data_IF_216042223216
#
_entry.id   IF_216042223216
#
_cell.length_a   1.000
_cell.length_b   1.000
_cell.length_c   1.000
_cell.angle_alpha   90.00
_cell.angle_beta   90.00
_cell.angle_gamma   90.00
#
_symmetry.space_group_name_H-M   'P 1'
#
loop_
_entity.id
_entity.type
_entity.pdbx_description
1 polymer ?
#
# COMPACT_ATOMS: atom_id res chain seq x y z
N UNK A 1 -11.41 -8.98 23.40
CA UNK A 1 -11.79 -9.45 22.20
C UNK A 1 -11.24 -8.42 21.51
N UNK A 2 -11.26 -8.35 19.89
CA UNK A 2 -10.61 -7.20 19.04
C UNK A 2 -12.16 -6.60 18.51
N UNK A 3 -12.28 -5.56 18.87
CA UNK A 3 -13.03 -4.47 18.74
C UNK A 3 -13.35 -4.34 17.50
N UNK A 4 -14.65 -4.41 16.69
CA UNK A 4 -14.61 -4.40 15.51
C UNK A 4 -15.04 -3.41 14.75
N UNK A 5 -14.22 -3.37 14.02
CA UNK A 5 -13.66 -1.85 13.05
C UNK A 5 -15.11 -1.47 12.57
N UNK A 6 -15.56 0.06 13.35
CA UNK A 6 -16.85 0.05 12.69
C UNK A 6 -16.67 1.14 11.80
N UNK A 7 -17.06 1.13 10.25
CA UNK A 7 -16.69 1.68 9.43
C UNK A 7 -17.61 3.08 9.40
N UNK A 8 -16.75 4.48 8.76
CA UNK A 8 -17.57 5.77 9.47
C UNK A 8 -18.71 6.37 8.92
N UNK A 9 -18.70 5.29 7.76
CA UNK A 9 -20.38 5.01 7.28
C UNK A 9 -21.53 4.69 8.32
N UNK A 10 -21.30 3.42 9.12
CA UNK A 10 -22.05 2.77 10.03
C UNK A 10 -22.37 4.09 11.12
N UNK A 11 -21.51 4.43 11.65
CA UNK A 11 -21.11 5.38 12.96
C UNK A 11 -21.96 6.43 12.69
N UNK A 12 -21.83 6.70 11.40
CA UNK A 12 -23.06 8.29 11.05
C UNK A 12 -24.43 7.91 10.54
N UNK A 13 -24.47 6.32 10.38
CA UNK A 13 -25.37 6.20 10.16
C UNK A 13 -26.72 5.93 11.33
N UNK A 14 -25.89 4.81 12.21
CA UNK A 14 -26.26 5.22 13.52
C UNK A 14 -26.90 6.13 14.66
N UNK A 15 -25.77 7.29 14.06
CA UNK A 15 -26.06 8.54 14.66
C UNK A 15 -27.14 9.28 13.89
N UNK A 16 -28.06 8.98 12.96
CA UNK A 16 -28.98 9.41 12.47
C UNK A 16 -28.83 10.90 11.57
N UNK A 17 -27.07 10.74 10.87
CA UNK A 17 -26.66 11.34 9.89
C UNK A 17 -27.26 11.04 8.41
N UNK A 18 -28.07 11.79 7.73
CA UNK A 18 -28.90 11.12 6.37
C UNK A 18 -27.68 11.27 5.51
N UNK A 19 -27.33 10.07 4.82
CA UNK A 19 -26.39 10.66 3.25
C UNK A 19 -27.28 10.59 2.19
N UNK A 20 -26.68 11.80 1.59
CA UNK A 20 -27.09 12.32 0.39
C UNK A 20 -26.22 12.22 -0.64
N UNK A 21 -25.62 11.82 -1.11
CA UNK A 21 -24.51 11.29 -2.03
C UNK A 21 -23.23 10.43 -1.70
N UNK A 22 -22.84 8.89 -2.14
CA UNK A 22 -21.80 8.08 -1.80
C UNK A 22 -21.56 7.66 -3.33
N UNK A 23 -20.04 7.52 -3.38
CA UNK A 23 -19.79 6.92 -4.60
C UNK A 23 -18.37 6.43 -4.42
N UNK A 24 -18.08 5.22 -5.30
CA UNK A 24 -16.89 5.01 -5.18
C UNK A 24 -16.40 5.28 -6.22
N UNK A 25 -14.71 6.37 -5.86
CA UNK A 25 -14.33 7.21 -7.34
C UNK A 25 -13.46 6.41 -7.79
N UNK A 26 -12.67 4.71 -7.04
CA UNK A 26 -11.80 4.63 -8.26
C UNK A 26 -10.58 4.59 -7.15
N UNK A 27 -9.65 3.60 -7.44
CA UNK A 27 -8.66 3.24 -6.66
C UNK A 27 -8.37 2.78 -5.27
N UNK A 28 -9.56 2.98 -4.72
CA UNK A 28 -9.99 2.70 -3.48
C UNK A 28 -10.38 4.03 -2.57
N UNK A 29 -10.34 5.10 -3.33
CA UNK A 29 -11.26 6.69 -2.84
C UNK A 29 -12.57 6.27 -2.86
N UNK A 30 -13.18 6.99 -1.95
CA UNK A 30 -14.84 7.00 -1.88
C UNK A 30 -15.30 8.25 -0.96
N UNK A 31 -16.02 8.96 -1.92
CA UNK A 31 -16.65 10.21 -1.30
C UNK A 31 -18.56 10.48 -0.86
N UNK A 32 -18.25 11.39 0.28
CA UNK A 32 -19.81 10.69 0.56
C UNK A 32 -20.49 12.33 1.21
N UNK A 33 -21.54 12.78 1.13
CA UNK A 33 -21.98 13.74 1.48
C UNK A 33 -22.58 13.81 2.10
N UNK A 34 -23.24 14.21 3.87
CA UNK A 34 -23.66 14.05 4.59
C UNK A 34 -24.74 15.34 5.71
N UNK A 35 -25.82 15.12 5.60
CA UNK A 35 -26.17 16.02 6.17
C UNK A 35 -26.87 15.48 7.98
N UNK A 36 -26.67 16.21 8.86
CA UNK A 36 -26.80 16.02 9.84
C UNK A 36 -28.16 17.09 10.95
N UNK A 37 -29.11 16.78 11.27
CA UNK A 37 -29.73 17.45 12.22
C UNK A 37 -29.77 17.54 13.48
N UNK A 38 -30.05 16.31 13.82
CA UNK A 38 -30.25 15.54 15.14
C UNK A 38 -28.91 15.81 16.02
N UNK A 39 -29.19 16.47 17.59
CA UNK A 39 -28.12 16.65 18.23
C UNK A 39 -27.96 15.78 19.13
N UNK A 40 -27.01 14.57 19.13
CA UNK A 40 -26.69 13.48 19.61
C UNK A 40 -25.01 13.63 19.26
N UNK A 41 -24.08 12.98 20.12
CA UNK A 41 -23.21 12.88 20.11
C UNK A 41 -22.28 11.77 18.94
N UNK A 42 -21.18 11.42 18.80
CA UNK A 42 -20.92 10.26 18.09
C UNK A 42 -19.47 10.29 18.56
N UNK A 43 -18.70 9.01 18.11
CA UNK A 43 -17.81 8.48 18.55
C UNK A 43 -16.97 7.65 17.63
N UNK A 44 -15.40 7.73 17.27
CA UNK A 44 -14.87 6.72 16.28
C UNK A 44 -13.70 6.65 16.75
N UNK A 45 -13.34 5.41 16.43
CA UNK A 45 -12.49 4.27 17.12
C UNK A 45 -11.85 3.85 16.01
N UNK A 46 -11.00 4.07 15.42
CA UNK A 46 -9.88 3.19 14.26
C UNK A 46 -10.77 2.72 13.34
N UNK A 47 -11.03 4.17 12.35
CA UNK A 47 -12.11 3.35 11.65
C UNK A 47 -11.06 2.54 10.67
N UNK A 48 -10.38 2.64 10.47
CA UNK A 48 -9.44 1.64 9.01
C UNK A 48 -9.40 2.13 7.91
N UNK A 49 -9.77 3.70 8.03
CA UNK A 49 -9.17 4.48 6.70
C UNK A 49 -9.28 5.93 7.00
N UNK A 50 -8.68 6.76 6.37
CA UNK A 50 -8.49 8.03 6.44
C UNK A 50 -9.72 9.01 6.16
N UNK A 51 -9.72 9.72 6.42
CA UNK A 51 -10.99 11.04 6.56
C UNK A 51 -10.51 12.02 6.37
N UNK A 52 -10.66 13.08 4.73
CA UNK A 52 -10.69 13.65 4.93
C UNK A 52 -12.16 14.78 4.86
N UNK A 53 -12.75 15.62 6.23
CA UNK A 53 -13.95 15.98 6.05
C UNK A 53 -13.73 17.38 5.58
N UNK A 54 -14.41 18.37 4.80
CA UNK A 54 -14.83 19.48 4.67
C UNK A 54 -16.33 19.47 5.13
N UNK A 55 -16.34 20.81 5.85
CA UNK A 55 -17.91 21.18 6.41
C UNK A 55 -18.02 22.45 5.38
N UNK A 56 -19.30 21.99 4.44
CA UNK A 56 -20.18 22.42 3.76
C UNK A 56 -21.18 23.30 3.99
N UNK A 57 -22.20 23.36 4.99
CA UNK A 57 -22.35 24.15 6.06
C UNK A 57 -22.63 24.00 7.29
N UNK A 58 -23.16 25.15 8.01
CA UNK A 58 -23.43 24.70 9.70
C UNK A 58 -21.58 24.20 10.62
N UNK A 59 -22.18 23.97 11.58
CA UNK A 59 -21.09 23.16 12.23
C UNK A 59 -20.46 24.14 13.28
N UNK A 60 -20.72 25.22 13.90
CA UNK A 60 -20.44 26.39 14.88
C UNK A 60 -20.52 25.60 16.39
N UNK A 61 -21.94 25.12 15.87
CA UNK A 61 -22.36 24.21 17.49
C UNK A 61 -21.61 23.04 17.48
N UNK A 62 -20.67 22.90 16.90
CA UNK A 62 -19.71 20.76 16.48
C UNK A 62 -18.66 21.49 17.29
N UNK A 63 -18.56 20.58 18.15
CA UNK A 63 -16.77 20.35 18.83
C UNK A 63 -16.58 18.80 19.11
N UNK A 64 -15.01 18.75 18.80
CA UNK A 64 -14.42 17.52 19.25
C UNK A 64 -14.04 17.85 20.66
N UNK A 65 -14.36 16.39 21.58
CA UNK A 65 -13.87 16.60 23.74
C UNK A 65 -13.06 16.76 23.77
N UNK A 66 -11.70 16.78 23.13
CA UNK A 66 -10.56 16.65 23.35
C UNK A 66 -9.90 17.89 22.78
N UNK A 67 -10.48 18.72 21.83
CA UNK A 67 -10.41 20.36 21.36
C UNK A 67 -11.37 21.31 21.91
N UNK A 68 -11.95 21.31 23.08
CA UNK A 68 -13.14 22.20 23.52
C UNK A 68 -12.95 23.63 22.78
N UNK A 69 -11.84 24.13 23.15
CA UNK A 69 -11.32 25.60 22.37
C UNK A 69 -11.74 25.57 21.08
N UNK A 70 -12.12 24.92 19.78
CA UNK A 70 -11.87 24.87 18.36
C UNK A 70 -13.61 24.36 18.58
N UNK A 71 -14.15 25.28 17.09
CA UNK A 71 -15.59 25.58 16.62
C UNK A 71 -15.27 25.19 15.31
N UNK A 72 -16.33 24.17 14.46
CA UNK A 72 -16.21 24.03 13.21
C UNK A 72 -17.08 25.91 12.66
N UNK A 73 -16.79 25.42 11.22
CA UNK A 73 -17.65 26.54 10.22
C UNK A 73 -17.52 25.91 8.88
N UNK A 74 -18.32 26.87 8.40
CA UNK A 74 -18.13 26.38 6.59
C UNK A 74 -16.78 27.00 6.53
N UNK A 75 -15.97 25.49 4.87
CA UNK A 75 -14.61 25.42 4.97
C UNK A 75 -13.94 25.11 5.81
N UNK A 76 -14.05 25.03 7.10
CA UNK A 76 -13.01 24.13 7.96
C UNK A 76 -13.25 22.45 7.51
N UNK A 77 -12.02 22.09 7.97
CA UNK A 77 -10.83 21.09 7.20
C UNK A 77 -11.15 20.30 8.35
N UNK A 78 -11.01 18.96 9.05
CA UNK A 78 -10.98 18.21 9.40
C UNK A 78 -10.29 16.76 8.98
N UNK A 79 -9.02 16.37 9.15
CA UNK A 79 -7.79 15.29 8.97
C UNK A 79 -7.68 14.38 9.92
N UNK A 80 -8.55 13.12 9.80
CA UNK A 80 -8.56 12.16 10.50
C UNK A 80 -7.78 10.15 10.46
N UNK A 81 -6.73 10.57 10.75
CA UNK A 81 -6.24 9.39 10.07
C UNK A 81 -6.72 8.06 10.32
N UNK A 82 -6.85 6.97 9.56
CA UNK A 82 -7.34 5.92 9.99
C UNK A 82 -7.92 5.04 11.20
N UNK A 83 -6.34 5.31 12.18
CA UNK A 83 -6.51 4.96 13.93
C UNK A 83 -6.91 6.10 14.57
N UNK A 84 -7.62 7.14 14.46
CA UNK A 84 -7.49 7.99 15.34
C UNK A 84 -8.67 7.44 16.36
N UNK A 85 -8.92 8.13 17.28
CA UNK A 85 -9.91 8.03 18.37
C UNK A 85 -10.51 9.38 18.56
N UNK A 86 -11.84 9.72 17.98
CA UNK A 86 -12.65 11.14 18.75
C UNK A 86 -13.80 11.10 19.08
N UNK A 87 -14.30 11.48 19.66
CA UNK A 87 -15.40 11.96 20.20
C UNK A 87 -16.17 13.77 20.24
N UNK A 88 -17.32 13.73 19.12
CA UNK A 88 -17.84 14.93 18.48
C UNK A 88 -19.07 14.97 19.38
N UNK A 89 -19.59 16.34 19.90
CA UNK A 89 -20.49 17.03 20.12
C UNK A 89 -21.32 17.94 19.53
N UNK A 90 -22.41 17.31 18.89
CA UNK A 90 -22.82 17.96 18.15
C UNK A 90 -24.28 18.83 18.10
N UNK A 91 -23.96 19.80 18.21
CA UNK A 91 -24.94 21.12 18.65
C UNK A 91 -26.00 21.76 17.98
N UNK A 92 -25.89 20.89 16.43
CA UNK A 92 -26.13 21.99 15.85
C UNK A 92 -26.40 21.41 14.25
N UNK A 93 -27.12 22.37 13.41
CA UNK A 93 -27.18 21.39 11.79
C UNK A 93 -26.06 21.65 11.03
N UNK A 94 -25.67 20.50 10.63
CA UNK A 94 -24.36 20.36 9.88
C UNK A 94 -24.41 19.64 8.26
N UNK A 95 -23.97 20.10 7.21
CA UNK A 95 -23.59 19.38 6.21
C UNK A 95 -22.27 19.72 6.17
N UNK A 96 -21.65 18.51 5.29
CA UNK A 96 -20.34 18.11 5.64
C UNK A 96 -20.08 16.72 4.04
N UNK A 97 -18.64 17.26 3.75
CA UNK A 97 -18.28 16.05 3.03
C UNK A 97 -17.11 15.28 3.45
N UNK A 98 -17.24 14.06 3.62
CA UNK A 98 -15.98 13.21 3.40
C UNK A 98 -15.46 12.54 2.30
N UNK A 99 -14.15 13.46 2.27
CA UNK A 99 -13.32 11.79 1.01
C UNK A 99 -12.43 10.66 2.37
N UNK A 100 -12.91 8.99 2.20
CA UNK A 100 -12.20 8.07 2.43
C UNK A 100 -11.26 7.97 1.87
N UNK A 101 -10.03 7.27 2.21
CA UNK A 101 -8.67 7.39 1.56
C UNK A 101 -8.15 5.54 2.66
N UNK A 102 -7.55 4.50 1.74
CA UNK A 102 -7.56 3.48 2.27
C UNK A 102 -6.05 4.00 2.62
N UNK A 103 -5.40 3.37 3.85
CA UNK A 103 -3.91 3.45 4.56
C UNK A 103 -3.15 2.56 3.56
N UNK A 104 -3.45 2.02 3.20
CA UNK A 104 -2.69 0.85 1.73
C UNK A 104 -2.59 1.80 0.54
N UNK A 105 -3.19 2.61 -0.16
CA UNK A 105 -2.89 3.62 -1.04
C UNK A 105 -2.15 4.92 -0.19
N UNK A 106 -2.17 5.60 0.68
CA UNK A 106 -1.21 6.36 1.68
C UNK A 106 0.25 5.93 1.48
N UNK A 107 0.46 4.38 1.92
CA UNK A 107 1.27 3.41 2.14
C UNK A 107 2.32 3.58 0.83
N UNK A 108 1.69 3.10 -0.22
CA UNK A 108 2.06 3.30 -1.77
C UNK A 108 2.68 4.50 -2.23
N UNK A 109 1.84 5.55 -2.17
CA UNK A 109 2.48 6.55 -2.12
C UNK A 109 3.57 7.49 -1.75
N UNK A 110 3.77 7.10 -0.58
CA UNK A 110 5.09 7.33 0.31
C UNK A 110 6.55 6.59 -0.35
N UNK A 111 5.88 5.24 -0.77
CA UNK A 111 7.07 4.39 -1.36
C UNK A 111 7.03 5.17 -2.49
N UNK A 112 6.03 5.20 -3.72
CA UNK A 112 6.64 6.06 -4.95
C UNK A 112 6.63 7.67 -4.80
N UNK A 113 6.85 8.02 -4.05
CA UNK A 113 6.86 10.09 -3.55
C UNK A 113 8.38 10.07 -3.08
N UNK A 114 8.25 9.15 -1.86
CA UNK A 114 9.41 9.65 -0.87
C UNK A 114 10.76 8.63 -1.35
N UNK A 115 10.14 7.53 -1.52
CA UNK A 115 10.89 6.08 -1.71
C UNK A 115 11.33 5.94 -0.02
N UNK A 116 10.67 6.27 0.58
CA UNK A 116 10.83 5.97 2.01
C UNK A 116 9.71 4.56 2.52
N UNK A 117 10.46 4.36 4.08
CA UNK A 117 9.52 3.30 4.78
C UNK A 117 7.91 3.98 5.43
N UNK A 118 6.75 3.27 4.91
CA UNK A 118 5.67 3.94 4.88
C UNK A 118 5.29 4.38 6.39
N UNK A 119 5.64 2.91 7.40
CA UNK A 119 5.51 3.09 8.59
C UNK A 119 6.10 4.38 9.51
N UNK A 120 7.22 4.26 9.06
CA UNK A 120 7.97 6.21 9.18
C UNK A 120 7.16 7.56 9.45
N UNK A 121 5.69 7.54 8.39
CA UNK A 121 5.12 8.27 8.22
C UNK A 121 3.90 8.19 8.70
N UNK A 122 2.82 9.18 9.23
CA UNK A 122 1.33 8.80 9.59
C UNK A 122 1.18 10.26 9.29
N UNK A 123 -0.11 10.28 8.68
CA UNK A 123 -1.32 11.39 8.83
C UNK A 123 -1.27 12.38 10.23
N UNK A 124 -1.46 13.62 9.41
CA UNK A 124 -1.26 14.15 11.80
C UNK A 124 -3.22 14.15 11.05
N UNK A 125 -3.54 13.79 13.01
CA UNK A 125 -5.01 14.50 12.91
C UNK A 125 -4.93 15.98 13.23
N UNK A 126 -5.94 16.63 12.32
CA UNK A 126 -6.15 17.76 12.78
C UNK A 126 -7.51 18.00 12.35
N UNK A 127 -8.02 18.74 13.20
CA UNK A 127 -9.42 19.50 13.41
C UNK A 127 -9.53 21.10 12.95
N UNK A 128 -10.54 21.15 12.42
CA UNK A 128 -10.87 22.57 12.05
C UNK A 128 -9.60 23.65 11.41
N UNK A 129 -9.26 22.92 10.62
CA UNK A 129 -7.51 23.33 9.94
C UNK A 129 -8.26 24.24 8.75
N UNK A 130 -7.42 25.33 8.49
CA UNK A 130 -7.84 26.12 7.53
C UNK A 130 -6.85 25.71 6.12
N UNK A 131 -6.66 25.11 5.16
CA UNK A 131 -6.20 25.13 4.26
C UNK A 131 -6.47 25.64 2.67
N UNK A 132 -6.50 26.43 2.11
CA UNK A 132 -7.22 27.35 1.06
C UNK A 132 -7.50 25.98 -0.21
N UNK A 133 -6.09 25.26 -0.86
CA UNK A 133 -5.66 24.44 -1.63
C UNK A 133 -6.99 23.49 -1.12
N UNK A 134 -7.07 22.48 0.06
CA UNK A 134 -8.17 21.61 0.16
C UNK A 134 -9.30 21.88 -0.03
N UNK A 135 -9.77 22.85 0.56
CA UNK A 135 -11.01 23.68 0.89
C UNK A 135 -11.26 23.85 -0.81
N UNK A 136 -11.04 24.27 -1.13
CA UNK A 136 -11.36 24.67 -2.68
C UNK A 136 -11.45 23.42 -3.93
N UNK A 137 -10.59 22.24 -3.24
CA UNK A 137 -10.48 20.87 -4.08
C UNK A 137 -11.52 20.33 -3.51
N UNK A 138 -11.86 20.45 -2.18
CA UNK A 138 -12.90 19.94 -1.73
C UNK A 138 -14.25 19.95 -2.09
N UNK A 139 -14.36 21.14 -2.29
CA UNK A 139 -15.41 22.03 -2.90
C UNK A 139 -15.86 21.84 -4.89
N UNK A 140 -14.56 21.84 -5.37
CA UNK A 140 -14.81 21.11 -6.21
C UNK A 140 -15.17 19.67 -6.43
N UNK A 141 -14.89 18.80 -6.02
CA UNK A 141 -15.21 17.10 -5.27
C UNK A 141 -16.69 17.19 -5.62
N UNK A 142 -17.64 18.56 -4.61
CA UNK A 142 -18.89 17.92 -4.54
C UNK A 142 -19.38 18.63 -5.90
N UNK A 143 -18.75 18.98 -6.81
CA UNK A 143 -19.41 19.81 -7.90
C UNK A 143 -20.01 18.86 -9.03
N UNK A 144 -18.58 17.73 -9.12
CA UNK A 144 -18.51 16.60 -10.06
C UNK A 144 -19.64 15.46 -9.80
N UNK A 145 -20.41 15.45 -10.93
CA UNK A 145 -21.40 14.29 -11.07
C UNK A 145 -21.11 13.11 -11.12
N UNK A 146 -20.88 12.23 -9.58
CA UNK A 146 -20.24 11.10 -9.47
C UNK A 146 -20.94 9.71 -9.95
N UNK A 147 -22.38 10.02 -10.40
CA UNK A 147 -22.62 8.93 -11.42
C UNK A 147 -22.80 8.98 -12.61
N UNK A 148 -22.32 9.63 -13.48
CA UNK A 148 -21.23 10.14 -14.51
C UNK A 148 -19.68 9.55 -14.75
N UNK A 149 -19.53 8.34 -15.55
CA UNK A 149 -18.31 7.73 -15.78
C UNK A 149 -17.30 9.24 -15.65
N UNK A 150 -17.36 9.87 -16.49
CA UNK A 150 -15.74 10.75 -16.95
C UNK A 150 -16.07 11.50 -16.03
N UNK A 151 -16.89 12.34 -15.00
CA UNK A 151 -16.64 13.08 -14.14
C UNK A 151 -16.43 12.54 -12.89
N UNK A 152 -16.49 11.22 -12.42
CA UNK A 152 -15.82 10.20 -11.56
C UNK A 152 -13.97 9.93 -11.81
N UNK A 153 -13.76 9.84 -13.41
CA UNK A 153 -12.47 9.62 -13.63
C UNK A 153 -11.50 10.91 -13.03
N UNK A 154 -12.65 12.31 -13.12
CA UNK A 154 -11.98 13.72 -12.80
C UNK A 154 -12.11 13.77 -11.57
N UNK A 155 -12.62 13.10 -10.74
CA UNK A 155 -12.95 12.92 -9.05
C UNK A 155 -12.04 11.98 -8.59
N UNK A 156 -11.64 11.01 -9.01
CA UNK A 156 -10.42 9.95 -8.74
C UNK A 156 -9.41 10.77 -8.58
N UNK A 157 -8.97 11.73 -10.23
CA UNK A 157 -7.72 12.37 -10.26
C UNK A 157 -7.55 13.62 -9.64
N UNK A 158 -8.35 13.89 -8.98
CA UNK A 158 -8.59 15.10 -8.01
C UNK A 158 -8.15 14.40 -6.55
N UNK A 159 -8.64 13.48 -6.48
CA UNK A 159 -8.48 12.68 -5.18
C UNK A 159 -7.13 12.24 -4.75
N UNK A 160 -6.40 11.74 -5.90
CA UNK A 160 -5.05 11.66 -5.68
C UNK A 160 -4.04 12.94 -5.49
N UNK A 161 -4.21 14.01 -5.90
CA UNK A 161 -3.72 15.56 -6.02
C UNK A 161 -4.29 16.11 -4.36
N UNK A 162 -5.26 15.54 -3.88
CA UNK A 162 -5.48 15.69 -2.57
C UNK A 162 -4.84 15.01 -1.68
N UNK A 163 -4.65 13.96 -2.05
CA UNK A 163 -3.34 12.66 -0.61
C UNK A 163 -2.01 13.47 -1.13
N UNK A 164 -1.76 13.73 -2.29
CA UNK A 164 -0.54 14.20 -2.82
C UNK A 164 0.09 15.39 -1.72
N UNK A 165 -1.04 16.35 -1.91
CA UNK A 165 -1.30 17.59 -1.13
C UNK A 165 -1.22 17.68 0.51
N UNK A 166 -1.56 16.06 1.16
CA UNK A 166 -1.85 15.65 2.33
C UNK A 166 -0.54 15.18 2.65
N UNK A 167 0.27 14.58 1.65
CA UNK A 167 1.56 13.95 2.07
C UNK A 167 2.48 15.20 2.21
N UNK A 168 2.61 16.19 1.49
CA UNK A 168 3.17 17.28 1.47
C UNK A 168 2.90 17.76 2.55
N UNK A 169 1.52 17.77 3.12
CA UNK A 169 1.52 19.28 4.25
C UNK A 169 1.37 18.91 5.65
N UNK A 170 0.66 17.48 5.35
CA UNK A 170 0.14 17.26 6.99
C UNK A 170 0.49 16.06 7.37
N UNK A 171 1.78 15.07 7.03
CA UNK A 171 2.35 13.87 6.73
C UNK A 171 3.76 14.24 8.10
N UNK A 172 3.71 13.46 8.96
CA UNK A 172 4.30 13.66 10.20
C UNK A 172 5.21 12.34 10.61
N UNK A 173 6.51 12.50 10.63
CA UNK A 173 7.35 11.40 11.11
C UNK A 173 6.96 10.61 12.20
N UNK A 174 6.73 9.40 12.34
CA UNK A 174 6.65 8.43 13.33
C UNK A 174 8.01 7.88 13.81
N UNK A 175 8.66 7.94 15.56
CA UNK A 175 10.34 7.12 15.04
C UNK A 175 10.02 6.18 15.35
N UNK A 176 10.42 5.41 14.66
CA UNK A 176 10.23 3.68 14.91
C UNK A 176 11.51 3.69 15.59
N UNK A 177 11.87 2.92 16.35
CA UNK A 177 13.57 2.48 16.61
C UNK A 177 14.29 2.42 15.47
N UNK A 178 15.08 2.68 15.45
CA UNK A 178 16.04 2.26 14.29
C UNK A 178 16.80 1.29 14.06
N UNK A 179 16.48 0.79 13.33
CA UNK A 179 16.79 -1.05 13.17
C UNK A 179 17.91 -0.45 12.11
N UNK A 180 19.08 -0.47 12.84
CA UNK A 180 20.45 -0.44 11.78
C UNK A 180 20.84 -1.83 11.55
N UNK A 181 20.91 -2.42 9.85
CA UNK A 181 21.31 -3.79 10.00
C UNK A 181 20.30 -3.98 9.02
N UNK A 182 20.87 -5.55 8.02
CA UNK A 182 20.25 -6.31 7.60
C UNK A 182 18.90 -7.03 8.07
N UNK A 183 18.58 -8.43 7.67
CA UNK A 183 17.90 -9.35 8.49
C UNK A 183 18.43 -10.31 9.60
N UNK A 184 18.26 -10.25 10.52
CA UNK A 184 18.72 -11.16 11.58
C UNK A 184 19.05 -12.51 10.97
N UNK A 185 20.32 -13.72 11.60
CA UNK A 185 20.39 -15.14 10.74
C UNK A 185 19.47 -15.63 10.78
N UNK A 186 18.67 -15.63 11.62
CA UNK A 186 17.29 -16.28 11.81
C UNK A 186 16.38 -15.92 10.53
N UNK A 187 15.93 -14.50 10.25
CA UNK A 187 14.74 -14.34 9.38
C UNK A 187 16.07 -14.25 8.02
N UNK A 188 16.85 -14.62 7.66
CA UNK A 188 17.88 -15.32 6.51
C UNK A 188 17.84 -16.30 5.94
N UNK A 189 17.97 -17.27 7.24
CA UNK A 189 17.82 -18.74 6.75
C UNK A 189 16.27 -18.78 6.24
N UNK A 190 14.82 -18.53 7.27
CA UNK A 190 13.63 -18.54 7.22
C UNK A 190 13.40 -18.24 5.87
N UNK A 191 13.94 -16.63 5.09
CA UNK A 191 13.23 -16.65 3.85
C UNK A 191 14.03 -17.21 2.78
N UNK A 192 15.76 -17.47 2.59
CA UNK A 192 16.56 -18.15 1.92
C UNK A 192 15.64 -19.70 1.95
N UNK A 193 15.02 -20.46 2.44
CA UNK A 193 14.76 -21.43 2.62
C UNK A 193 13.61 -21.45 2.16
N UNK A 194 12.37 -20.43 2.29
CA UNK A 194 11.22 -20.68 1.78
C UNK A 194 11.37 -20.48 0.43
N UNK A 195 12.03 -19.25 0.01
CA UNK A 195 12.52 -19.06 -1.60
C UNK A 195 12.59 -19.88 -2.49
N UNK A 196 13.64 -20.91 -1.84
CA UNK A 196 14.29 -21.95 -2.23
C UNK A 196 12.91 -23.29 -2.44
N UNK A 197 12.47 -23.49 -1.46
CA UNK A 197 11.15 -24.26 -1.72
C UNK A 197 10.01 -24.15 -3.09
N UNK A 198 10.09 -22.39 -2.87
CA UNK A 198 8.85 -22.30 -3.91
C UNK A 198 9.51 -21.64 -5.02
N UNK A 199 10.82 -21.75 -5.61
CA UNK A 199 11.98 -21.32 -6.80
C UNK A 199 10.49 -21.43 -7.79
N UNK A 200 10.20 -22.77 -8.20
CA UNK A 200 8.92 -22.75 -9.44
C UNK A 200 7.31 -21.98 -9.56
N UNK A 201 7.47 -21.19 -8.20
CA UNK A 201 6.27 -20.23 -8.29
C UNK A 201 6.07 -19.31 -8.49
N UNK A 202 5.34 -18.39 -8.79
CA UNK A 202 5.15 -16.84 -8.54
C UNK A 202 4.95 -16.42 -7.45
N UNK A 203 6.25 -15.70 -7.16
CA UNK A 203 6.30 -15.23 -5.80
C UNK A 203 6.26 -13.98 -5.98
N UNK A 204 5.38 -12.93 -5.28
CA UNK A 204 5.14 -11.75 -5.18
C UNK A 204 6.12 -11.24 -3.99
N UNK A 205 7.05 -10.01 -4.21
CA UNK A 205 7.43 -9.45 -3.07
C UNK A 205 6.84 -9.04 -2.00
N UNK A 206 5.26 -8.98 -1.60
CA UNK A 206 4.16 -9.06 -0.75
C UNK A 206 4.67 -10.34 0.13
N UNK A 207 4.23 -11.38 -0.85
CA UNK A 207 4.28 -13.27 -0.28
C UNK A 207 5.75 -12.93 0.50
N UNK A 208 6.76 -13.02 0.07
CA UNK A 208 8.08 -12.98 0.48
C UNK A 208 8.25 -11.70 1.86
N UNK A 209 7.96 -10.88 2.24
CA UNK A 209 7.94 -9.66 3.12
C UNK A 209 6.75 -10.45 4.05
N UNK A 210 5.65 -11.17 3.92
CA UNK A 210 4.97 -11.60 4.82
C UNK A 210 5.35 -12.76 5.65
N UNK A 211 6.52 -13.50 4.90
CA UNK A 211 6.93 -14.36 5.69
C UNK A 211 8.17 -14.10 7.06
N UNK A 212 8.29 -12.67 7.17
CA UNK A 212 9.05 -12.04 8.37
C UNK A 212 8.27 -11.43 8.49
N UNK A 213 6.83 -10.59 8.86
CA UNK A 213 5.86 -9.94 9.17
C UNK A 213 6.51 -8.82 8.40
N UNK A 214 7.02 -8.49 7.52
CA UNK A 214 7.86 -7.09 7.25
C UNK A 214 6.95 -6.20 5.89
N UNK A 215 6.56 -4.70 6.29
CA UNK A 215 6.17 -3.99 5.24
C UNK A 215 7.22 -4.80 3.58
N UNK A 216 6.38 -4.67 2.43
CA UNK A 216 7.35 -5.06 1.22
C UNK A 216 8.24 -4.04 1.28
N UNK A 217 8.36 -2.69 1.48
CA UNK A 217 9.50 -1.85 1.51
C UNK A 217 10.69 -2.16 2.35
N UNK A 218 10.54 -2.28 3.87
CA UNK A 218 11.43 -2.52 4.58
C UNK A 218 11.77 -4.32 4.33
N UNK A 219 11.30 -5.03 4.12
CA UNK A 219 11.68 -6.54 3.30
C UNK A 219 12.53 -5.95 2.62
N UNK A 220 12.72 -5.65 1.09
CA UNK A 220 13.27 -5.11 0.14
C UNK A 220 14.71 -4.60 0.66
N UNK A 221 14.50 -3.59 1.38
CA UNK A 221 15.46 -2.62 1.73
C UNK A 221 16.61 -3.79 2.85
N UNK A 222 16.16 -4.29 3.77
CA UNK A 222 16.76 -5.04 4.81
C UNK A 222 16.96 -6.50 3.76
N UNK A 223 16.58 -7.02 3.17
CA UNK A 223 17.08 -7.71 2.23
C UNK A 223 18.12 -7.51 1.32
N UNK A 224 18.25 -6.60 0.48
CA UNK A 224 19.12 -5.93 -0.06
C UNK A 224 20.41 -5.28 0.33
N UNK A 225 20.36 -5.13 2.05
CA UNK A 225 21.14 -5.11 2.62
C UNK A 225 22.17 -6.40 3.11
N UNK A 226 21.20 -7.07 3.82
CA UNK A 226 21.77 -8.91 3.77
C UNK A 226 22.25 -9.38 2.77
N UNK A 227 21.66 -9.52 1.66
CA UNK A 227 21.91 -10.10 0.29
C UNK A 227 22.89 -10.01 -1.06
N UNK A 228 23.00 -8.48 -0.58
CA UNK A 228 23.96 -7.50 -1.22
C UNK A 228 22.81 -7.41 -2.93
N UNK A 229 22.40 -7.66 -2.93
CA UNK A 229 21.03 -7.62 -4.16
C UNK A 229 19.68 -7.34 -4.00
N UNK A 230 18.72 -6.45 -4.71
CA UNK A 230 17.02 -7.38 -4.33
C UNK A 230 16.43 -7.97 -4.39
N UNK A 231 15.21 -8.60 -4.28
CA UNK A 231 15.07 -10.07 -3.53
C UNK A 231 14.48 -10.13 -5.26
N UNK A 232 13.91 -10.01 -5.91
CA UNK A 232 13.86 -10.34 -7.28
C UNK A 232 14.93 -10.44 -7.72
N UNK A 233 15.85 -9.95 -8.41
CA UNK A 233 17.41 -10.60 -8.28
C UNK A 233 17.97 -11.48 -7.69
N UNK A 234 17.75 -11.73 -6.88
CA UNK A 234 18.55 -12.90 -5.94
C UNK A 234 17.44 -14.15 -6.51
N UNK A 235 16.03 -14.46 -6.39
CA UNK A 235 15.69 -15.35 -6.65
C UNK A 235 15.37 -15.74 -8.01
N UNK A 236 15.96 -14.71 -9.09
CA UNK A 236 16.58 -14.77 -10.48
C UNK A 236 17.48 -15.61 -10.52
N UNK A 237 18.77 -15.14 -10.60
CA UNK A 237 19.53 -15.57 -9.95
C UNK A 237 19.44 -17.59 -9.28
N UNK A 238 18.90 -17.53 -8.41
CA UNK A 238 18.68 -19.36 -7.95
C UNK A 238 18.17 -19.63 -8.80
N UNK A 239 16.93 -19.23 -9.77
CA UNK A 239 16.39 -20.56 -11.17
C UNK A 239 17.12 -20.26 -12.16
N UNK A 240 17.84 -19.42 -12.42
CA UNK A 240 19.11 -19.92 -13.26
C UNK A 240 20.30 -20.47 -12.81
N UNK A 241 20.59 -20.69 -11.58
CA UNK A 241 21.77 -21.55 -11.04
C UNK A 241 21.32 -23.03 -10.88
N UNK A 242 19.61 -22.91 -10.60
CA UNK A 242 19.05 -24.34 -10.57
C UNK A 242 18.78 -24.53 -12.06
N UNK A 243 18.75 -24.25 -12.54
CA UNK A 243 18.03 -24.29 -14.07
C UNK A 243 19.66 -25.04 -14.96
N UNK A 244 20.72 -23.93 -14.74
CA UNK A 244 22.24 -24.89 -14.97
C UNK A 244 22.80 -26.40 -14.73
N UNK A 245 22.31 -26.47 -13.07
CA UNK A 245 22.16 -27.78 -12.40
C UNK A 245 21.59 -29.03 -13.41
N UNK A 246 20.34 -28.55 -13.66
CA UNK A 246 19.72 -29.17 -14.63
C UNK A 246 20.16 -29.74 -15.97
N UNK A 247 20.34 -28.22 -16.57
CA UNK A 247 20.90 -28.21 -18.00
C UNK A 247 22.64 -29.57 -17.91
N UNK A 248 23.37 -28.94 -16.78
CA UNK A 248 24.66 -30.38 -17.16
C UNK A 248 24.40 -31.54 -16.30
N UNK A 249 23.21 -31.47 -15.63
CA UNK A 249 23.16 -32.87 -14.85
C UNK A 249 21.71 -34.47 -15.82
N UNK A 250 20.87 -33.56 -16.18
CA UNK A 250 19.86 -34.26 -16.72
C UNK A 250 19.62 -34.08 -18.52
N UNK A 251 19.46 -34.95 -18.97
CA UNK A 251 18.29 -34.69 -20.60
C UNK A 251 17.00 -33.94 -20.58
N UNK A 252 16.88 -33.34 -19.72
CA UNK A 252 15.09 -33.22 -19.71
C UNK A 252 15.08 -32.00 -20.79
N UNK A 253 13.68 -31.93 -21.56
CA UNK A 253 13.43 -31.08 -22.05
C UNK A 253 13.78 -29.56 -21.62
N UNK A 254 14.16 -28.64 -22.70
CA UNK A 254 14.02 -27.29 -22.39
C UNK A 254 13.23 -26.45 -21.41
N UNK A 255 11.64 -26.82 -22.36
CA UNK A 255 10.92 -26.52 -21.82
C UNK A 255 9.92 -26.83 -20.49
N UNK A 256 10.57 -28.15 -20.28
CA UNK A 256 10.27 -29.15 -18.94
C UNK A 256 11.27 -28.25 -17.53
N UNK A 257 12.44 -27.93 -18.35
CA UNK A 257 13.92 -26.96 -17.37
C UNK A 257 13.31 -25.80 -16.90
N UNK A 258 12.56 -25.02 -18.38
CA UNK A 258 12.15 -23.91 -17.80
C UNK A 258 11.04 -23.35 -17.08
N UNK A 259 10.36 -24.58 -16.92
CA UNK A 259 8.74 -24.38 -15.84
C UNK A 259 9.12 -24.61 -14.76
N UNK A 260 10.09 -25.89 -14.25
CA UNK A 260 10.23 -26.64 -13.17
C UNK A 260 11.01 -25.32 -12.34
N UNK A 261 11.82 -24.45 -12.81
CA UNK A 261 12.52 -23.08 -12.69
C UNK A 261 11.82 -21.99 -12.11
N UNK A 262 10.10 -22.13 -12.80
CA UNK A 262 9.57 -21.05 -12.81
C UNK A 262 9.80 -19.78 -13.68
N UNK A 263 10.43 -20.01 -14.97
CA UNK A 263 10.16 -18.97 -16.41
C UNK A 263 8.66 -19.98 -16.99
N UNK A 264 8.42 -18.31 -17.65
CA UNK A 264 7.21 -19.01 -18.25
C UNK A 264 7.77 -19.56 -19.55
N UNK A 265 8.29 -19.63 -20.13
CA UNK A 265 8.67 -20.31 -21.32
C UNK A 265 10.22 -20.59 -21.45
N UNK A 266 10.91 -21.95 -22.08
CA UNK A 266 12.30 -21.45 -22.81
C UNK A 266 12.92 -20.09 -23.46
N UNK A 267 11.77 -19.41 -23.82
CA UNK A 267 12.57 -17.72 -24.16
C UNK A 267 12.59 -16.79 -23.23
N UNK A 268 12.20 -16.53 -22.18
CA UNK A 268 11.59 -16.38 -21.02
C UNK A 268 13.49 -16.78 -20.31
N UNK A 269 13.82 -18.26 -20.24
CA UNK A 269 14.65 -18.86 -19.59
C UNK A 269 15.84 -17.91 -20.57
N UNK A 270 15.90 -18.19 -21.74
CA UNK A 270 17.43 -17.94 -22.49
C UNK A 270 17.62 -16.23 -22.84
N UNK A 271 16.50 -15.68 -22.51
CA UNK A 271 16.90 -14.01 -22.23
C UNK A 271 17.44 -13.91 -20.57
N UNK A 272 17.36 -14.32 -19.84
CA UNK A 272 17.77 -14.20 -18.12
C UNK A 272 19.24 -14.93 -18.26
N UNK A 273 19.43 -16.13 -19.05
CA UNK A 273 20.61 -16.52 -18.99
C UNK A 273 21.42 -16.17 -19.91
N UNK A 274 21.01 -15.58 -20.89
CA UNK A 274 22.16 -14.85 -21.78
C UNK A 274 22.53 -13.72 -21.34
N UNK A 275 21.71 -13.07 -19.58
CA UNK A 275 21.86 -11.68 -19.45
C UNK A 275 22.67 -12.15 -18.19
N UNK A 276 22.46 -13.14 -17.76
CA UNK A 276 23.84 -13.39 -16.33
C UNK A 276 25.04 -14.45 -16.70
N UNK A 277 24.84 -15.37 -17.92
CA UNK A 277 25.88 -15.96 -17.81
C UNK A 277 26.33 -15.61 -19.53
N UNK A 278 25.61 -15.04 -20.69
CA UNK A 278 26.58 -14.51 -21.54
C UNK A 278 25.71 -15.52 -22.84
N UNK A 279 25.02 -16.85 -22.42
CA UNK A 279 25.10 -17.71 -23.35
C UNK A 279 23.70 -18.61 -23.06
N UNK A 280 23.12 -18.65 -23.94
CA UNK A 280 21.70 -19.59 -24.08
C UNK A 280 21.93 -20.69 -23.62
N UNK A 281 20.32 -22.15 -23.05
CA UNK A 281 20.30 -22.91 -22.53
C UNK A 281 20.57 -24.07 -23.09
N UNK A 282 20.30 -24.05 -24.31
CA UNK A 282 21.10 -24.82 -25.61
C UNK A 282 22.24 -25.48 -25.88
N UNK A 283 23.22 -24.02 -25.78
CA UNK A 283 24.51 -23.83 -26.03
C UNK A 283 25.43 -24.15 -24.46
N UNK A 284 24.74 -23.94 -23.81
CA UNK A 284 24.84 -24.20 -22.26
C UNK A 284 25.23 -25.64 -22.25
N UNK A 285 23.99 -26.05 -22.38
CA UNK A 285 23.71 -27.80 -22.20
C UNK A 285 25.13 -28.45 -23.15
N UNK A 286 25.18 -28.30 -24.24
CA UNK A 286 26.22 -28.87 -25.35
C UNK A 286 27.46 -28.33 -24.99
N UNK A 287 28.06 -27.41 -24.60
CA UNK A 287 29.33 -26.65 -24.09
C UNK A 287 29.50 -27.82 -22.45
N UNK A 288 28.57 -27.84 -21.23
CA UNK A 288 28.55 -28.60 -20.37
C UNK A 288 29.11 -30.29 -20.33
N UNK A 289 28.31 -31.13 -21.27
CA UNK A 289 28.26 -32.31 -21.69
C UNK A 289 29.32 -32.49 -22.43
N UNK A 290 30.01 -31.34 -23.61
CA UNK A 290 30.81 -32.19 -24.15
C UNK A 290 32.15 -32.27 -23.14
N UNK A 291 32.54 -30.69 -22.73
CA UNK A 291 33.67 -30.95 -21.40
C UNK A 291 33.61 -31.47 -20.20
N UNK A 292 32.44 -32.24 -19.63
CA UNK A 292 32.48 -32.92 -18.43
C UNK A 292 33.66 -34.32 -18.82
N UNK A 293 34.89 -33.80 -18.06
CA UNK A 293 36.09 -35.14 -17.71
C UNK A 293 34.81 -36.01 -17.94
N UNK A 294 35.02 -37.02 -18.21
CA UNK A 294 34.89 -38.61 -17.97
C UNK A 294 34.96 -38.86 -16.43
N UNK A 295 34.19 -39.39 -15.69
CA UNK A 295 34.00 -39.91 -14.52
C UNK A 295 35.47 -41.02 -14.81
N UNK A 296 36.56 -40.65 -14.28
CA UNK A 296 37.38 -41.59 -13.52
C UNK A 296 36.97 -42.57 -12.70
N UNK A 297 36.59 -43.57 -13.00
CA UNK A 297 36.90 -44.62 -12.41
C UNK A 297 37.65 -45.04 -11.81
N UNK A 298 38.03 -45.04 -10.46
CA UNK A 298 38.63 -46.26 -9.30
C UNK A 298 37.73 -46.68 -8.73
#
# INVERSE_FOLDING_TARGET
MPTAQMHVVDVLTEAHATLKRHSPLGDGFSAATWHRQLLNDTAYSRPGHHTLSLYLAGGEKVRRRDQPDKRGAPGKLCLLPAEHESYWEIGGEIRFLHLYMPPELFARQIVQILDAEPRLFSLADRTYMDDAWLTAACLRLVQYDWSDPVARLSANALSHDILLHLLQTQTQRVQLPAIKGGLSPVQRTTIRDWIETHLAENMTLSAMAGQLHLSEYHFAHMFKVSFGMPPHNWVLRRRIERAREQLQHTNDDLLAIALQNGFASVSHLSKHMKQLIGVPPGKYRNWSQTNALPATGI
#
